data_IF_950548278124
#
_entry.id   IF_950548278124
#
_cell.length_a   1.000
_cell.length_b   1.000
_cell.length_c   1.000
_cell.angle_alpha   90.00
_cell.angle_beta   90.00
_cell.angle_gamma   90.00
#
_symmetry.space_group_name_H-M   'P 1'
#
loop_
_entity.id
_entity.type
_entity.pdbx_description
1 polymer ?
#
# COMPACT_ATOMS: atom_id res chain seq x y z
N UNK A 1 -3.69 5.02 1.33
CA UNK A 1 -2.66 4.40 1.18
C UNK A 1 -3.04 2.72 0.39
N UNK A 2 -2.60 2.89 -0.94
CA UNK A 2 -3.77 1.77 -1.79
C UNK A 2 -2.57 0.67 -2.38
N UNK A 3 -2.31 -0.53 -2.28
CA UNK A 3 -1.20 -1.32 -2.48
C UNK A 3 -1.96 -2.95 -2.91
N UNK A 4 -0.39 -3.77 -2.89
CA UNK A 4 -0.88 -5.08 -3.28
C UNK A 4 -1.26 -6.02 -2.06
N UNK A 5 -0.29 -5.46 -1.07
CA UNK A 5 -0.17 -6.12 0.34
C UNK A 5 -0.09 -7.66 0.36
N UNK A 6 1.38 -8.28 -0.72
CA UNK A 6 1.24 -9.49 -0.59
C UNK A 6 2.59 -10.19 -0.66
N UNK A 7 2.94 -10.25 1.69
CA UNK A 7 1.94 -9.47 2.13
C UNK A 7 2.13 -8.12 2.59
N UNK A 8 1.80 -7.38 3.26
CA UNK A 8 1.83 -6.37 4.13
C UNK A 8 3.07 -6.38 4.62
N UNK A 9 3.87 -5.23 5.16
CA UNK A 9 5.19 -5.53 6.10
C UNK A 9 5.55 -4.32 7.32
N UNK A 10 6.44 -4.53 7.45
CA UNK A 10 6.60 -3.33 8.53
C UNK A 10 6.97 -1.81 7.64
N UNK A 11 7.89 -2.22 6.66
CA UNK A 11 8.28 -0.61 5.63
C UNK A 11 6.71 -0.30 5.30
N UNK A 12 5.55 -0.71 4.95
CA UNK A 12 4.08 -0.11 4.97
C UNK A 12 3.76 0.77 6.02
N UNK A 13 3.76 0.02 6.99
CA UNK A 13 3.29 0.60 8.12
C UNK A 13 4.05 1.78 8.51
N UNK A 14 5.57 1.52 8.69
CA UNK A 14 6.70 3.16 8.74
C UNK A 14 5.96 4.17 7.40
N UNK A 15 6.06 4.16 6.83
CA UNK A 15 5.55 4.67 5.72
C UNK A 15 4.16 5.47 6.02
N UNK A 16 3.32 4.90 6.15
CA UNK A 16 1.97 5.05 6.61
C UNK A 16 1.94 6.25 7.85
N UNK A 17 2.42 5.54 8.85
CA UNK A 17 3.05 6.45 10.22
C UNK A 17 3.32 7.99 9.89
N UNK A 18 4.61 7.77 9.35
CA UNK A 18 5.79 8.97 8.45
C UNK A 18 4.56 9.84 8.08
N UNK A 19 4.07 9.35 6.90
CA UNK A 19 3.16 10.29 6.61
C UNK A 19 2.17 11.30 6.70
N UNK A 20 1.12 9.90 8.11
CA UNK A 20 0.58 10.47 8.77
C UNK A 20 0.71 11.53 9.68
N UNK A 21 2.06 11.40 10.00
CA UNK A 21 2.94 12.47 11.58
C UNK A 21 2.98 13.69 10.51
N UNK A 22 3.72 13.51 9.42
CA UNK A 22 4.04 14.98 8.29
C UNK A 22 3.35 15.58 8.21
N UNK A 23 2.02 14.96 7.39
CA UNK A 23 0.93 15.40 6.94
C UNK A 23 -0.52 16.22 7.72
N UNK A 24 -0.46 15.72 9.19
CA UNK A 24 -1.37 15.71 10.33
C UNK A 24 -2.29 15.02 9.86
N UNK A 25 -2.47 13.93 9.17
CA UNK A 25 -3.96 12.64 8.63
C UNK A 25 -4.46 12.47 10.24
N UNK A 26 -5.30 12.50 9.88
CA UNK A 26 -6.42 12.05 11.27
C UNK A 26 -6.43 10.33 11.26
N UNK A 27 -6.49 10.01 9.78
CA UNK A 27 -6.44 8.38 9.63
C UNK A 27 -5.48 8.48 8.70
N UNK A 28 -5.11 6.64 8.24
CA UNK A 28 -4.82 6.46 6.85
C UNK A 28 -5.67 4.59 6.91
N UNK A 29 -6.33 4.80 5.50
CA UNK A 29 -6.65 4.20 5.12
C UNK A 29 -6.39 3.05 4.29
N UNK A 30 -5.52 1.92 4.13
CA UNK A 30 -4.96 0.75 3.73
C UNK A 30 -6.21 0.30 2.91
N UNK A 31 -6.07 0.07 1.66
CA UNK A 31 -7.06 -0.24 0.76
C UNK A 31 -6.27 -1.65 -0.01
N UNK A 32 -6.27 -2.61 0.49
CA UNK A 32 -5.88 -3.90 -0.52
C UNK A 32 -6.23 -3.95 -1.87
N UNK A 33 -5.50 -4.32 -3.06
CA UNK A 33 -6.21 -4.23 -4.26
C UNK A 33 -6.57 -5.54 -4.47
N UNK A 34 -7.85 -5.08 -5.24
CA UNK A 34 -8.78 -6.50 -5.62
C UNK A 34 -7.72 -7.68 -6.47
N UNK A 35 -7.77 -6.97 -7.64
CA UNK A 35 -7.58 -7.42 -8.92
C UNK A 35 -6.14 -6.66 -9.34
N UNK A 36 -5.16 -6.69 -9.02
CA UNK A 36 -3.79 -6.19 -9.55
C UNK A 36 -3.33 -6.42 -11.00
N UNK A 37 -4.19 -5.47 -11.96
CA UNK A 37 -3.32 -5.80 -13.39
C UNK A 37 -2.31 -6.10 -14.08
N UNK A 38 -1.24 -5.47 -12.72
CA UNK A 38 0.45 -5.66 -13.43
C UNK A 38 1.15 -6.61 -12.96
N UNK A 39 0.20 -7.71 -11.74
CA UNK A 39 0.82 -8.33 -11.48
C UNK A 39 0.33 -10.15 -11.45
N UNK A 40 1.15 -10.91 -11.35
CA UNK A 40 0.53 -12.26 -11.74
C UNK A 40 1.14 -13.40 -10.50
N UNK A 41 0.07 -14.12 -10.16
CA UNK A 41 0.80 -14.76 -9.36
C UNK A 41 0.27 -14.41 -8.16
N UNK A 42 -0.78 -13.48 -7.68
CA UNK A 42 -0.36 -12.80 -6.10
C UNK A 42 -1.49 -13.40 -5.92
N UNK A 43 -1.63 -13.96 -3.73
CA UNK A 43 -2.11 -14.64 -3.04
C UNK A 43 -3.68 -14.08 -3.26
N UNK A 44 -4.29 -14.63 -2.71
CA UNK A 44 -6.15 -14.05 -3.03
C UNK A 44 -6.17 -13.23 -2.21
N UNK A 45 -7.46 -12.26 -2.68
CA UNK A 45 -7.64 -11.17 -2.21
C UNK A 45 -8.17 -10.98 -0.45
N UNK A 46 -8.69 -12.51 -0.25
CA UNK A 46 -9.17 -12.25 1.42
C UNK A 46 -7.72 -12.81 2.13
N UNK A 47 -6.89 -13.10 1.63
CA UNK A 47 -5.72 -13.88 2.71
C UNK A 47 -4.98 -12.56 2.78
N UNK A 48 -4.92 -11.47 1.58
CA UNK A 48 -3.89 -9.96 1.70
C UNK A 48 -4.62 -9.07 2.54
N UNK A 49 -6.17 -8.85 2.41
CA UNK A 49 -6.85 -8.28 3.49
C UNK A 49 -7.09 -8.66 5.18
N UNK A 50 -6.97 -9.98 5.14
CA UNK A 50 -6.93 -10.68 6.32
C UNK A 50 -5.56 -10.08 6.86
N UNK A 51 -4.37 -10.40 6.35
CA UNK A 51 -2.64 -10.07 7.09
C UNK A 51 -3.60 -8.49 6.85
N UNK A 52 -3.67 -7.16 6.24
CA UNK A 52 -3.61 -5.87 6.39
C UNK A 52 -4.42 -5.95 7.68
N UNK A 53 -5.56 -6.02 7.93
CA UNK A 53 -6.38 -6.04 9.29
C UNK A 53 -5.27 -6.53 10.32
N UNK A 54 -4.83 -7.51 10.38
CA UNK A 54 -3.69 -8.03 11.37
C UNK A 54 -2.96 -6.83 11.64
N UNK A 55 -1.98 -6.35 10.48
CA UNK A 55 -0.69 -5.36 10.52
C UNK A 55 -1.40 -4.64 11.31
N UNK A 56 -2.43 -3.82 10.83
CA UNK A 56 -3.32 -2.34 11.08
C UNK A 56 -3.75 -2.40 12.80
N UNK A 57 -3.93 -3.27 12.97
CA UNK A 57 -5.01 -3.42 14.36
C UNK A 57 -4.06 -2.55 15.32
N UNK A 58 -2.74 -2.61 16.04
CA UNK A 58 -2.68 -1.65 16.91
C UNK A 58 -2.50 -0.50 16.94
N UNK A 59 -3.22 -0.05 15.80
CA UNK A 59 -2.99 1.57 15.42
C UNK A 59 -4.09 1.93 15.17
N UNK A 60 -4.65 3.09 15.76
CA UNK A 60 -5.74 3.70 16.32
C UNK A 60 -6.18 4.29 15.24
N UNK A 61 -5.40 4.83 14.35
CA UNK A 61 -5.54 5.70 13.28
C UNK A 61 -5.45 4.96 12.22
N UNK A 62 -5.04 4.08 12.40
CA UNK A 62 -5.29 2.48 10.63
C UNK A 62 -6.54 1.90 10.77
N UNK A 63 -6.92 2.08 9.47
CA UNK A 63 -8.15 1.29 9.14
C UNK A 63 -7.58 0.38 7.54
N UNK A 64 -8.64 -0.37 7.27
CA UNK A 64 -8.83 -1.31 6.18
C UNK A 64 -10.09 -1.06 5.51
N UNK A 65 -9.96 -0.69 4.28
CA UNK A 65 -10.99 -1.00 3.26
C UNK A 65 -10.80 -2.19 2.39
N UNK A 66 -12.09 -2.80 1.95
CA UNK A 66 -12.39 -3.61 1.29
C UNK A 66 -12.67 -3.01 -0.31
N UNK A 67 -13.10 -1.72 0.00
CA UNK A 67 -13.97 -1.51 -1.20
C UNK A 67 -12.78 -1.70 -2.85
N UNK A 68 -12.06 -1.98 -2.85
CA UNK A 68 -11.27 -2.84 -4.39
C UNK A 68 -11.80 -4.12 -4.00
N UNK A 69 -11.46 -4.48 -3.08
CA UNK A 69 -11.64 -6.09 -3.27
C UNK A 69 -13.33 -6.11 -3.86
N UNK A 70 -14.54 -5.58 -3.09
CA UNK A 70 -16.00 -5.59 -3.19
C UNK A 70 -16.24 -5.38 -4.00
N UNK A 71 -15.46 -3.96 -5.34
CA UNK A 71 -15.69 -4.07 -6.71
C UNK A 71 -15.70 -4.79 -7.86
N UNK A 72 -14.87 -5.47 -7.32
CA UNK A 72 -14.43 -6.33 -8.02
C UNK A 72 -13.38 -6.17 -9.48
N UNK A 73 -13.43 -6.76 -10.65
CA UNK A 73 -12.46 -6.51 -11.53
C UNK A 73 -10.81 -5.63 -11.23
N UNK A 74 -10.36 -5.12 -12.56
CA UNK A 74 -8.84 -4.62 -12.34
C UNK A 74 -9.49 -3.59 -11.43
N UNK A 75 -8.33 -3.36 -10.70
CA UNK A 75 -8.01 -2.12 -9.61
C UNK A 75 -7.07 -0.86 -10.29
N UNK A 76 -7.96 -0.02 -10.56
CA UNK A 76 -7.32 1.42 -10.71
C UNK A 76 -7.02 2.27 -9.64
N UNK A 77 -6.16 3.12 -9.56
CA UNK A 77 -6.12 4.07 -8.57
C UNK A 77 -7.32 5.00 -8.34
N UNK A 78 -7.46 5.69 -9.71
CA UNK A 78 -8.79 6.71 -10.14
C UNK A 78 -9.94 5.66 -9.72
N UNK A 79 -10.33 4.72 -9.93
CA UNK A 79 -11.66 4.48 -9.12
C UNK A 79 -11.51 3.99 -7.58
N UNK A 80 -10.53 3.90 -7.71
CA UNK A 80 -10.39 3.64 -5.76
C UNK A 80 -10.35 5.31 -5.15
N UNK A 81 -10.00 6.14 -5.62
CA UNK A 81 -9.89 7.49 -5.49
C UNK A 81 -11.20 7.83 -5.41
N UNK A 82 -12.52 7.65 -6.78
CA UNK A 82 -13.61 8.05 -6.70
C UNK A 82 -13.93 7.58 -6.00
N UNK A 83 -14.39 6.72 -5.65
CA UNK A 83 -15.08 5.92 -4.50
C UNK A 83 -15.22 6.26 -3.22
N UNK A 84 -13.71 6.85 -2.75
CA UNK A 84 -12.97 7.13 -1.23
C UNK A 84 -13.76 8.77 -1.21
N UNK A 85 -13.92 9.34 -2.72
CA UNK A 85 -14.40 10.54 -1.94
C UNK A 85 -15.84 10.88 -2.12
N UNK A 86 -16.54 9.58 -2.71
CA UNK A 86 -17.68 9.14 -2.51
C UNK A 86 -18.37 9.06 -0.89
N UNK A 87 -17.55 8.30 -0.51
CA UNK A 87 -17.44 7.78 1.16
C UNK A 87 -16.94 8.91 1.99
N UNK A 88 -16.11 9.92 1.82
CA UNK A 88 -15.54 10.68 2.43
C UNK A 88 -15.83 12.33 2.14
N UNK A 89 -16.96 12.70 1.78
CA UNK A 89 -17.02 13.52 0.82
C UNK A 89 -16.69 15.20 1.16
N UNK A 90 -16.32 15.47 2.67
CA UNK A 90 -16.05 16.25 3.35
C UNK A 90 -14.20 16.72 3.57
N UNK A 91 -13.54 15.26 3.05
CA UNK A 91 -12.40 14.81 3.58
C UNK A 91 -11.20 15.30 2.17
N UNK A 92 -10.32 15.72 2.93
CA UNK A 92 -8.93 16.23 1.84
C UNK A 92 -7.95 14.64 1.51
N UNK A 93 -8.22 14.21 0.66
CA UNK A 93 -7.84 12.96 0.13
C UNK A 93 -6.63 13.18 0.13
N UNK A 94 -5.42 12.44 0.91
CA UNK A 94 -3.73 12.31 0.21
C UNK A 94 -3.81 10.46 0.05
N UNK A 95 -3.05 10.60 -1.28
CA UNK A 95 -2.87 9.27 -1.85
C UNK A 95 -1.17 8.70 -1.44
N UNK A 96 -1.03 7.98 -0.91
CA UNK A 96 0.36 7.69 -0.28
C UNK A 96 0.95 6.31 -1.06
N UNK A 97 1.98 6.22 -1.88
CA UNK A 97 2.33 5.67 -2.31
C UNK A 97 4.07 5.35 -2.55
N UNK A 98 4.70 4.22 -3.12
CA UNK A 98 6.39 4.52 -2.95
C UNK A 98 6.83 5.41 -4.20
N UNK A 99 7.87 6.22 -3.90
CA UNK A 99 8.47 6.71 -5.05
C UNK A 99 8.45 6.36 -6.18
N UNK A 100 8.78 4.93 -6.23
CA UNK A 100 8.78 4.07 -7.78
C UNK A 100 7.21 4.41 -8.49
N UNK A 101 6.26 3.69 -7.81
CA UNK A 101 5.04 3.67 -8.19
C UNK A 101 4.90 5.39 -8.92
N UNK A 102 4.88 6.29 -7.73
CA UNK A 102 4.54 8.10 -8.28
C UNK A 102 5.53 8.10 -9.55
N UNK A 103 6.97 7.86 -9.67
CA UNK A 103 7.44 8.00 -11.11
C UNK A 103 6.19 7.46 -12.15
N UNK A 104 5.78 6.57 -12.15
CA UNK A 104 4.73 5.79 -13.12
C UNK A 104 3.51 6.55 -13.30
N UNK A 105 3.05 7.88 -12.60
CA UNK A 105 2.18 8.40 -12.06
C UNK A 105 0.85 8.80 -13.79
N UNK A 106 2.18 9.22 -14.53
CA UNK A 106 1.61 9.28 -15.88
C UNK A 106 1.09 8.48 -16.58
N UNK A 107 1.34 7.54 -16.56
CA UNK A 107 0.65 6.19 -17.16
C UNK A 107 -0.28 5.41 -16.51
N UNK A 108 -1.20 5.84 -15.29
CA UNK A 108 -2.31 5.90 -14.83
C UNK A 108 -3.37 6.02 -15.37
N UNK A 109 -4.63 5.33 -15.48
CA UNK A 109 -6.08 5.56 -15.49
C UNK A 109 -6.51 6.92 -15.12
N UNK A 110 -7.13 7.39 -16.09
CA UNK A 110 -7.58 8.79 -15.74
C UNK A 110 -6.82 10.29 -14.92
N UNK A 111 -5.38 9.61 -15.51
CA UNK A 111 -3.90 10.86 -14.79
C UNK A 111 -5.03 11.96 -14.73
N UNK A 112 -5.21 12.88 -15.75
CA UNK A 112 -5.37 14.38 -15.45
C UNK A 112 -6.78 14.66 -14.32
N UNK A 113 -7.82 13.27 -14.08
CA UNK A 113 -8.32 13.69 -13.38
C UNK A 113 -7.89 13.18 -11.65
N UNK A 114 -6.89 12.37 -11.64
CA UNK A 114 -6.47 12.21 -10.22
C UNK A 114 -6.19 13.33 -9.51
N UNK A 115 -5.60 14.36 -9.99
CA UNK A 115 -4.93 15.37 -9.13
C UNK A 115 -6.06 15.82 -8.82
N UNK A 116 -7.46 16.19 -9.28
CA UNK A 116 -8.64 17.19 -8.32
C UNK A 116 -8.89 15.90 -7.00
N UNK A 117 -8.77 14.96 -7.15
CA UNK A 117 -9.14 13.84 -6.62
C UNK A 117 -8.13 13.36 -5.19
N UNK A 118 -6.88 13.59 -5.02
CA UNK A 118 -6.30 13.04 -3.93
C UNK A 118 -4.55 14.22 -3.94
N UNK A 119 -4.19 14.58 -2.88
CA UNK A 119 -2.80 15.05 -2.97
C UNK A 119 -2.01 13.89 -2.97
N UNK A 120 -1.06 13.68 -3.85
CA UNK A 120 -0.28 12.47 -3.96
C UNK A 120 1.13 12.66 -2.38
N UNK A 121 1.39 11.88 -2.12
CA UNK A 121 2.60 11.62 -1.04
C UNK A 121 3.27 10.45 -1.55
N UNK A 122 4.75 10.87 -2.53
CA UNK A 122 5.62 9.83 -2.72
C UNK A 122 6.95 9.47 -1.73
N UNK A 123 6.49 8.24 -1.11
CA UNK A 123 7.68 7.97 -0.23
C UNK A 123 9.22 7.71 -0.39
N UNK A 124 9.99 8.16 -0.52
CA UNK A 124 10.95 7.40 -0.67
C UNK A 124 12.45 7.34 0.72
N UNK A 125 13.17 6.83 0.57
CA UNK A 125 13.98 5.80 1.27
C UNK A 125 15.54 6.68 1.33
N UNK A 126 16.26 6.97 2.38
CA UNK A 126 17.44 7.97 2.19
C UNK A 126 18.53 7.12 1.05
N UNK A 127 18.35 8.48 0.27
CA UNK A 127 19.71 8.17 -1.26
C UNK A 127 19.12 7.94 -1.83
N UNK A 128 18.07 7.76 -2.06
CA UNK A 128 17.14 7.33 -3.34
C UNK A 128 16.66 8.94 -4.04
N UNK A 129 17.11 9.12 -5.21
CA UNK A 129 16.54 10.19 -6.04
C UNK A 129 15.37 10.53 -6.56
N UNK A 130 14.22 10.77 -5.97
CA UNK A 130 13.09 10.60 -6.78
C UNK A 130 13.47 11.70 -7.52
N UNK A 131 12.74 11.38 -8.39
CA UNK A 131 11.86 11.53 -9.91
C UNK A 131 10.84 12.26 -9.88
N UNK A 132 10.38 12.97 -9.55
CA UNK A 132 9.36 14.01 -10.00
C UNK A 132 8.74 13.85 -11.48
N UNK A 133 7.65 13.07 -12.18
CA UNK A 133 7.05 13.41 -13.09
C UNK A 133 6.75 14.66 -13.07
N UNK A 134 6.46 15.26 -13.76
CA UNK A 134 5.44 16.51 -15.14
C UNK A 134 4.03 16.52 -14.08
N UNK A 135 3.49 17.21 -13.47
CA UNK A 135 2.71 17.33 -12.65
C UNK A 135 2.40 18.56 -12.36
N UNK A 136 0.89 18.54 -12.34
CA UNK A 136 0.25 20.43 -11.77
C UNK A 136 1.00 20.79 -10.55
N UNK A 137 1.33 21.81 -10.21
CA UNK A 137 2.07 22.49 -9.09
C UNK A 137 1.39 22.14 -7.71
N UNK A 138 2.04 22.15 -6.87
CA UNK A 138 1.65 21.20 -5.77
C UNK A 138 1.08 19.82 -5.69
N UNK A 139 1.22 18.96 -6.89
CA UNK A 139 0.12 18.05 -6.76
C UNK A 139 0.62 16.56 -6.20
N UNK A 140 1.79 16.90 -6.15
CA UNK A 140 2.83 15.57 -5.43
C UNK A 140 3.88 16.30 -4.65
N UNK A 141 4.06 16.12 -3.39
CA UNK A 141 4.92 16.18 -1.93
C UNK A 141 6.21 14.53 -2.37
N UNK A 142 7.40 15.05 -2.03
CA UNK A 142 8.02 13.83 -1.58
C UNK A 142 8.22 13.76 0.18
N UNK A 143 8.52 12.89 0.66
CA UNK A 143 8.66 12.26 2.21
C UNK A 143 9.75 11.51 2.23
N UNK A 144 11.01 11.87 2.78
CA UNK A 144 11.94 10.79 2.87
C UNK A 144 11.52 10.42 4.57
N UNK A 145 11.66 8.61 4.23
CA UNK A 145 11.09 8.07 5.88
C UNK A 145 12.78 7.55 5.84
N UNK A 146 12.62 7.32 7.67
CA UNK A 146 13.14 5.86 8.06
C UNK A 146 13.33 4.99 7.56
N UNK A 147 13.51 4.63 6.31
CA UNK A 147 12.93 3.00 4.88
C UNK A 147 13.51 2.26 5.89
N UNK A 148 12.61 1.15 5.72
CA UNK A 148 13.34 -0.33 6.27
C UNK A 148 13.20 -1.15 4.48
N UNK A 149 14.89 -1.83 4.15
CA UNK A 149 14.88 -2.28 3.06
C UNK A 149 14.07 -3.70 3.14
N UNK A 150 12.81 -3.69 3.13
CA UNK A 150 11.85 -4.64 3.12
C UNK A 150 10.87 -4.16 1.73
N UNK A 151 11.21 -5.48 1.11
CA UNK A 151 9.68 -6.03 0.26
C UNK A 151 9.09 -7.04 0.34
N UNK A 152 8.04 -7.40 -0.02
CA UNK A 152 6.94 -8.25 -0.32
C UNK A 152 7.23 -9.43 -0.94
N UNK A 153 8.38 -9.05 -1.85
CA UNK A 153 8.99 -10.74 -2.61
C UNK A 153 10.23 -10.95 -1.82
N UNK A 154 11.18 -10.09 -1.78
CA UNK A 154 12.07 -10.82 -0.46
C UNK A 154 11.28 -11.75 0.39
N UNK A 155 10.06 -11.07 1.54
CA UNK A 155 9.22 -11.82 2.57
C UNK A 155 9.17 -13.33 1.72
N UNK A 156 8.39 -13.44 0.72
CA UNK A 156 7.51 -14.54 -0.11
C UNK A 156 9.17 -15.43 -0.43
N UNK A 157 9.96 -15.33 -0.58
CA UNK A 157 11.32 -15.78 -0.91
C UNK A 157 11.54 -16.33 0.57
N UNK A 158 11.53 -15.93 0.87
CA UNK A 158 12.27 -15.95 2.16
C UNK A 158 11.54 -17.40 3.13
N UNK A 159 10.06 -17.24 3.23
CA UNK A 159 9.42 -18.45 3.40
C UNK A 159 9.53 -19.48 2.56
N UNK A 160 9.27 -19.06 1.48
CA UNK A 160 9.74 -20.64 0.19
C UNK A 160 11.15 -21.11 0.38
N UNK A 161 11.93 -20.05 1.48
CA UNK A 161 13.56 -20.66 1.68
C UNK A 161 13.34 -21.52 2.86
N UNK A 162 12.01 -21.16 3.73
CA UNK A 162 12.25 -21.36 5.59
C UNK A 162 12.99 -20.34 5.69
N UNK A 163 13.26 -19.61 5.88
CA UNK A 163 13.58 -18.46 6.32
C UNK A 163 13.14 -17.84 7.23
N UNK A 164 13.99 -17.03 8.21
CA UNK A 164 13.05 -15.71 9.17
C UNK A 164 12.29 -14.98 8.95
N UNK A 165 11.07 -14.34 8.48
CA UNK A 165 10.59 -13.22 8.36
C UNK A 165 9.74 -12.82 9.63
N UNK A 166 10.17 -12.77 10.85
CA UNK A 166 9.78 -12.42 12.00
C UNK A 166 10.69 -10.75 12.06
N UNK A 167 9.64 -9.49 12.47
CA UNK A 167 10.59 -8.38 12.78
C UNK A 167 9.83 -7.69 11.00
N UNK A 168 10.16 -8.62 10.18
CA UNK A 168 9.99 -8.41 8.67
C UNK A 168 8.62 -7.46 8.16
N UNK A 169 7.62 -8.66 9.36
CA UNK A 169 6.37 -8.44 8.90
C UNK A 169 5.86 -8.37 10.65
N UNK A 170 4.39 -7.83 10.75
CA UNK A 170 3.73 -7.99 12.38
C UNK A 170 4.07 -9.29 12.59
N UNK A 171 4.26 -9.76 13.99
CA UNK A 171 4.23 -11.12 14.15
C UNK A 171 2.57 -12.17 13.79
N UNK A 172 1.55 -11.31 14.18
CA UNK A 172 0.28 -11.80 13.87
C UNK A 172 0.43 -12.46 12.32
N UNK A 173 0.82 -11.49 11.40
CA UNK A 173 0.92 -11.74 10.22
C UNK A 173 1.80 -13.07 9.98
N UNK A 174 2.64 -13.22 10.67
CA UNK A 174 4.06 -14.20 10.46
C UNK A 174 3.34 -15.60 10.55
N UNK A 175 2.77 -15.78 11.49
CA UNK A 175 1.36 -16.51 12.11
C UNK A 175 0.71 -17.09 11.18
N UNK A 176 -0.23 -15.66 10.81
CA UNK A 176 -1.08 -16.22 9.60
C UNK A 176 -0.56 -16.62 7.96
N UNK A 177 0.28 -16.28 7.97
CA UNK A 177 1.60 -16.44 6.71
C UNK A 177 1.74 -18.25 7.26
N UNK A 178 2.11 -18.76 8.26
CA UNK A 178 2.46 -19.83 8.80
C UNK A 178 1.06 -20.98 9.16
N UNK A 179 -0.34 -20.41 9.41
CA UNK A 179 -1.10 -21.26 9.39
C UNK A 179 -2.10 -21.43 8.46
N UNK A 180 -2.00 -20.42 7.02
CA UNK A 180 -2.61 -21.04 5.95
C UNK A 180 -1.72 -21.08 4.51
N UNK A 181 -0.33 -21.82 5.51
CA UNK A 181 0.56 -22.16 3.80
C UNK A 181 0.84 -21.21 3.25
N UNK A 182 1.14 -20.18 3.28
CA UNK A 182 1.25 -19.21 2.44
C UNK A 182 2.56 -19.10 1.67
N UNK A 183 2.83 -19.12 0.72
CA UNK A 183 4.33 -18.50 -0.35
C UNK A 183 5.31 -20.10 0.33
N UNK A 184 5.02 -20.94 0.65
CA UNK A 184 5.37 -21.76 0.75
C UNK A 184 5.85 -22.93 -0.47
N UNK A 185 6.77 -24.05 -0.55
CA UNK A 185 6.47 -24.73 -1.84
C UNK A 185 5.13 -25.44 -1.21
N UNK A 186 4.62 -26.17 -2.26
CA UNK A 186 3.58 -27.10 -2.47
C UNK A 186 4.44 -27.94 -3.06
N UNK A 187 4.69 -29.01 -2.44
CA UNK A 187 4.61 -30.43 -3.36
C UNK A 187 4.03 -30.86 -4.04
#
# INVERSE_FOLDING_TARGET
MGGTFDPIHNGHLVAASEVAAAFKLEEVIFVPTGSPYQKQNVTPAEHRYLMTVIATASNPRFKVSRIDIDRGGDTYTFDTLTEMQKLYPDADLVFISGADAIAQILTWKEVDRLWSLAHFVAVSRPGHKLTIPQAPQGAISSLEIPALAISSTDIRRRVDDSQPVWYLVPDGVVQYIAKNDLYGKHD
#
